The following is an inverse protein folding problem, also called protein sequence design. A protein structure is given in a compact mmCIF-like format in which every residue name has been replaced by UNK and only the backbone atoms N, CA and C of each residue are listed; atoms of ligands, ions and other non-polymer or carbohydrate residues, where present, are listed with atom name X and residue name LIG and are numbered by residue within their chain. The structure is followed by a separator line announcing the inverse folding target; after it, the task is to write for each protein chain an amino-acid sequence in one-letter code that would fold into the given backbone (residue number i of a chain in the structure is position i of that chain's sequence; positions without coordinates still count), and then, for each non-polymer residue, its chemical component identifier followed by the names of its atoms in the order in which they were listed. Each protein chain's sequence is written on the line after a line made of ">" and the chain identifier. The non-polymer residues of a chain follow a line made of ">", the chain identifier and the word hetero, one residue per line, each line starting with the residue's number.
data_IF_002924626184
#
_entry.id   IF_002924626184
#
_cell.length_a   1.000
_cell.length_b   1.000
_cell.length_c   1.000
_cell.angle_alpha   90.00
_cell.angle_beta   90.00
_cell.angle_gamma   90.00
#
_symmetry.space_group_name_H-M   'P 1'
#
loop_
_entity.id
_entity.type
_entity.pdbx_description
1 polymer ?
#
# COMPACT_ATOMS: atom_id res chain seq x y z
N UNK A 1 -58.70 11.49 54.10
CA UNK A 1 -57.28 11.60 54.22
C UNK A 1 -56.58 10.66 52.46
N UNK A 2 -56.33 11.33 51.59
CA UNK A 2 -56.00 10.81 50.20
C UNK A 2 -54.28 11.20 50.31
N UNK A 3 -53.93 9.77 50.22
CA UNK A 3 -52.45 9.76 49.77
C UNK A 3 -51.79 10.55 48.50
N UNK A 4 -50.86 11.40 48.82
CA UNK A 4 -49.72 12.30 48.07
C UNK A 4 -48.69 11.31 47.54
N UNK A 5 -49.04 11.16 46.18
CA UNK A 5 -48.44 10.10 45.08
C UNK A 5 -47.12 10.92 44.97
N UNK A 6 -46.11 11.09 45.56
CA UNK A 6 -45.05 11.06 45.15
C UNK A 6 -44.03 10.50 43.82
N UNK A 7 -44.25 11.73 43.25
CA UNK A 7 -43.76 11.13 41.53
C UNK A 7 -42.07 11.21 41.89
N UNK A 8 -41.79 10.18 41.85
CA UNK A 8 -40.35 9.85 42.07
C UNK A 8 -39.55 10.27 40.86
N UNK A 9 -38.85 11.05 40.57
CA UNK A 9 -37.97 11.39 39.63
C UNK A 9 -37.25 10.87 39.53
N UNK A 10 -37.25 10.00 38.59
CA UNK A 10 -35.90 9.13 37.51
C UNK A 10 -35.41 9.55 37.57
N UNK A 11 -33.79 9.61 38.24
CA UNK A 11 -32.37 10.00 38.19
C UNK A 11 -32.72 9.73 36.48
N UNK A 12 -32.41 10.95 35.27
CA UNK A 12 -32.00 10.87 34.38
C UNK A 12 -30.45 10.76 34.38
N UNK A 13 -29.88 9.53 33.87
CA UNK A 13 -28.95 9.24 33.49
C UNK A 13 -28.19 10.73 33.67
N UNK A 14 -26.75 10.88 33.60
CA UNK A 14 -26.00 11.86 33.66
C UNK A 14 -25.84 12.27 32.42
N UNK A 15 -26.63 13.65 31.84
CA UNK A 15 -26.41 13.96 30.52
C UNK A 15 -25.16 13.59 29.67
N UNK A 16 -24.40 12.44 29.18
CA UNK A 16 -23.55 11.99 28.73
C UNK A 16 -22.91 12.91 27.32
N UNK A 17 -22.18 13.96 27.63
CA UNK A 17 -21.86 15.29 26.61
C UNK A 17 -21.81 14.37 25.05
N UNK A 18 -22.84 14.56 24.07
CA UNK A 18 -22.92 14.07 22.95
C UNK A 18 -21.58 14.20 22.28
N UNK A 19 -20.52 15.10 22.71
CA UNK A 19 -19.15 14.95 21.79
C UNK A 19 -18.05 14.64 22.80
N UNK A 20 -18.13 13.55 23.92
CA UNK A 20 -16.95 13.74 24.51
C UNK A 20 -16.57 12.78 23.99
N UNK A 21 -16.91 11.97 23.07
CA UNK A 21 -15.85 10.94 21.93
C UNK A 21 -15.93 11.50 20.37
N UNK A 22 -16.47 12.29 20.02
CA UNK A 22 -16.59 13.01 19.10
C UNK A 22 -15.49 13.41 18.71
N UNK A 23 -14.56 12.56 17.37
CA UNK A 23 -13.43 13.12 16.37
C UNK A 23 -13.95 13.30 14.97
N UNK A 24 -13.29 14.46 14.28
CA UNK A 24 -13.82 14.70 13.21
C UNK A 24 -13.20 13.70 12.11
N UNK A 25 -14.11 13.34 10.93
CA UNK A 25 -13.93 12.49 9.98
C UNK A 25 -12.49 12.46 9.59
N UNK A 26 -11.37 11.82 9.56
CA UNK A 26 -10.28 12.30 8.77
C UNK A 26 -10.53 11.47 6.77
N UNK A 27 -11.21 12.82 6.20
CA UNK A 27 -11.37 12.74 4.80
C UNK A 27 -10.41 12.12 3.98
N UNK A 28 -9.84 11.27 3.34
CA UNK A 28 -9.12 11.03 2.48
C UNK A 28 -9.66 9.42 1.39
N UNK A 29 -8.57 9.53 0.78
CA UNK A 29 -8.61 7.73 -0.21
C UNK A 29 -7.79 7.08 -0.65
N UNK A 30 -8.02 6.16 -1.17
CA UNK A 30 -7.54 5.08 -1.62
C UNK A 30 -6.91 4.92 -3.19
N UNK A 31 -6.21 4.43 -3.63
CA UNK A 31 -5.50 3.61 -4.97
C UNK A 31 -5.28 2.15 -4.96
N UNK A 32 -6.08 1.44 -5.58
CA UNK A 32 -6.44 -0.05 -5.62
C UNK A 32 -6.40 -0.36 -6.88
N UNK A 33 -5.20 -1.39 -7.34
CA UNK A 33 -5.24 -1.74 -8.06
C UNK A 33 -6.04 -3.12 -8.73
N UNK A 34 -6.70 -2.67 -9.64
CA UNK A 34 -7.67 -4.13 -10.25
C UNK A 34 -7.32 -5.67 -10.65
N UNK A 35 -5.88 -5.54 -10.45
CA UNK A 35 -5.09 -6.83 -11.13
C UNK A 35 -5.42 -8.12 -9.92
N UNK A 36 -5.83 -7.84 -8.85
CA UNK A 36 -5.93 -8.53 -7.95
C UNK A 36 -6.63 -9.63 -8.29
N UNK A 37 -6.76 -10.19 -9.05
CA UNK A 37 -7.53 -11.55 -9.57
C UNK A 37 -6.83 -12.46 -9.28
N UNK A 38 -5.40 -12.48 -9.56
CA UNK A 38 -4.62 -13.68 -9.93
C UNK A 38 -3.62 -13.92 -8.19
N UNK A 39 -3.36 -12.76 -7.57
CA UNK A 39 -2.56 -13.22 -6.11
C UNK A 39 -3.24 -13.17 -5.30
N UNK A 40 -4.71 -12.64 -4.92
CA UNK A 40 -5.26 -12.61 -3.48
C UNK A 40 -6.66 -12.92 -3.36
N UNK A 41 -6.51 -14.30 -2.68
CA UNK A 41 -7.99 -14.93 -1.78
C UNK A 41 -7.86 -14.07 -0.96
N UNK A 42 -6.42 -13.46 -0.30
CA UNK A 42 -6.13 -13.01 0.90
C UNK A 42 -5.53 -12.20 1.76
N UNK A 43 -6.06 -10.98 0.88
CA UNK A 43 -4.89 -9.70 0.90
C UNK A 43 -5.70 -8.18 1.19
N UNK A 44 -6.40 -8.00 -0.21
CA UNK A 44 -7.36 -6.95 -0.45
C UNK A 44 -6.64 -5.74 -0.14
N UNK A 45 -5.59 -5.10 -0.33
CA UNK A 45 -5.22 -4.07 0.60
C UNK A 45 -4.87 -2.72 -0.55
N UNK A 46 -6.00 -1.83 0.30
CA UNK A 46 -5.82 -0.26 0.03
C UNK A 46 -4.97 0.00 0.06
N UNK A 47 -4.46 0.82 -0.55
CA UNK A 47 -2.86 1.53 0.14
C UNK A 47 -2.91 3.13 -0.50
N UNK A 48 -2.59 3.77 0.54
CA UNK A 48 -2.29 5.19 -0.32
C UNK A 48 -0.92 5.51 -0.93
N UNK A 49 -0.82 5.40 -2.07
CA UNK A 49 0.41 5.90 -2.67
C UNK A 49 0.13 7.00 -3.49
N UNK A 50 1.65 7.48 -3.88
CA UNK A 50 1.39 8.73 -4.15
C UNK A 50 2.21 8.60 -5.58
N UNK A 51 2.56 7.38 -5.97
CA UNK A 51 3.33 6.82 -8.04
C UNK A 51 2.25 5.54 -7.94
N UNK A 52 2.44 5.42 -9.30
CA UNK A 52 1.21 4.08 -10.06
C UNK A 52 2.12 4.45 -11.41
N UNK A 53 1.57 2.49 -11.80
CA UNK A 53 2.27 2.71 -13.69
C UNK A 53 1.16 3.19 -14.42
N UNK A 54 1.86 4.07 -15.40
CA UNK A 54 0.99 4.20 -16.37
C UNK A 54 0.84 2.75 -17.00
N UNK A 55 -0.68 2.46 -18.28
CA UNK A 55 -1.26 1.77 -18.43
C UNK A 55 -2.21 0.77 -17.42
N UNK A 56 -2.33 1.06 -16.37
CA UNK A 56 -2.88 0.09 -15.61
C UNK A 56 -4.22 0.51 -15.21
N UNK A 57 -5.05 -0.16 -15.33
CA UNK A 57 -6.68 0.54 -14.45
C UNK A 57 -6.44 0.45 -12.97
N UNK A 58 -6.42 2.20 -12.65
CA UNK A 58 -6.79 1.42 -11.02
C UNK A 58 -7.89 1.85 -10.21
N UNK A 59 -8.64 1.57 -9.28
CA UNK A 59 -9.31 2.14 -8.83
C UNK A 59 -9.41 3.10 -7.55
N UNK A 60 -9.97 4.36 -7.31
CA UNK A 60 -9.75 5.41 -6.70
C UNK A 60 -11.39 5.37 -5.95
N UNK A 61 -11.06 5.26 -4.70
CA UNK A 61 -12.02 4.94 -3.39
C UNK A 61 -12.03 5.87 -2.26
N UNK A 62 -13.10 6.94 -2.26
CA UNK A 62 -13.11 7.89 -1.14
C UNK A 62 -12.97 6.73 0.49
N UNK A 63 -12.69 6.81 1.55
CA UNK A 63 -12.66 6.11 2.75
C UNK A 63 -13.92 6.16 3.27
N UNK A 64 -14.06 7.20 3.34
CA UNK A 64 -15.47 8.04 4.06
C UNK A 64 -16.87 7.87 3.21
N UNK A 65 -17.80 7.32 3.48
CA UNK A 65 -19.13 7.84 3.06
C UNK A 65 -19.89 8.96 3.25
N UNK A 66 -19.82 9.46 1.91
CA UNK A 66 -20.74 10.76 1.93
C UNK A 66 -21.91 10.93 1.25
N UNK A 67 -22.54 11.67 1.01
CA UNK A 67 -24.00 12.03 0.60
C UNK A 67 -23.55 12.21 -0.91
N UNK A 68 -22.71 12.66 -1.28
CA UNK A 68 -22.10 13.49 -2.73
C UNK A 68 -20.69 13.68 -2.42
N UNK A 69 -20.53 13.08 -4.00
CA UNK A 69 -18.62 12.98 -4.51
C UNK A 69 -18.86 13.46 -6.03
N UNK A 70 -17.51 14.24 -5.67
CA UNK A 70 -16.74 15.09 -6.94
C UNK A 70 -15.32 14.84 -7.17
N UNK A 71 -14.83 14.07 -7.81
CA UNK A 71 -13.72 13.90 -8.27
C UNK A 71 -13.17 14.25 -9.59
N UNK A 72 -12.15 15.02 -9.70
CA UNK A 72 -11.28 15.56 -10.59
C UNK A 72 -9.97 15.37 -10.88
N UNK A 73 -9.53 15.39 -12.05
CA UNK A 73 -8.29 15.27 -12.22
C UNK A 73 -7.73 17.00 -12.60
N UNK A 74 -6.71 17.21 -11.46
CA UNK A 74 -6.64 18.64 -11.74
C UNK A 74 -5.85 19.21 -12.91
N UNK A 75 -5.86 19.95 -13.75
CA UNK A 75 -5.22 20.32 -15.20
C UNK A 75 -6.25 19.33 -16.57
N UNK A 76 -6.91 18.23 -15.90
CA UNK A 76 -8.19 17.45 -17.06
C UNK A 76 -9.45 17.90 -16.93
N UNK A 77 -10.00 19.00 -17.32
CA UNK A 77 -10.88 19.33 -17.32
C UNK A 77 -12.17 18.83 -17.68
N UNK A 78 -11.85 17.53 -17.96
CA UNK A 78 -12.80 16.66 -19.23
C UNK A 78 -13.33 15.60 -18.34
N UNK A 79 -12.51 15.03 -16.98
CA UNK A 79 -12.39 14.21 -15.60
C UNK A 79 -13.39 14.76 -14.95
N UNK A 80 -14.35 14.15 -14.74
CA UNK A 80 -15.44 14.15 -13.26
C UNK A 80 -16.02 12.93 -12.99
N UNK A 81 -15.90 12.02 -12.13
CA UNK A 81 -17.03 11.13 -11.38
C UNK A 81 -17.72 11.66 -9.47
N UNK A 82 -18.69 10.93 -10.05
CA UNK A 82 -19.95 11.49 -8.48
C UNK A 82 -19.90 9.87 -8.09
N UNK A 83 -18.88 8.98 -8.28
CA UNK A 83 -19.23 7.74 -7.10
C UNK A 83 -18.46 7.79 -6.47
N UNK A 84 -18.71 6.92 -5.34
CA UNK A 84 -17.87 6.25 -3.93
C UNK A 84 -16.43 6.02 -4.28
N UNK A 85 -16.47 5.36 -5.84
CA UNK A 85 -15.60 4.60 -6.12
C UNK A 85 -15.37 4.64 -7.71
N UNK A 86 -14.14 5.06 -8.28
CA UNK A 86 -14.39 4.83 -10.07
C UNK A 86 -13.17 4.15 -10.68
N UNK A 87 -13.03 3.47 -11.57
CA UNK A 87 -11.48 3.19 -12.61
C UNK A 87 -11.11 3.92 -13.32
N UNK A 88 -10.17 4.21 -13.20
CA UNK A 88 -9.22 5.36 -14.00
C UNK A 88 -7.89 4.36 -14.34
N UNK A 89 -7.60 4.90 -15.77
CA UNK A 89 -6.53 4.32 -16.74
C UNK A 89 -5.25 5.98 -17.11
N UNK A 90 -4.15 5.72 -17.09
CA UNK A 90 -3.57 6.94 -17.33
C UNK A 90 -1.95 6.42 -18.39
N UNK A 91 -2.40 6.51 -19.79
CA UNK A 91 -1.62 6.58 -21.21
C UNK A 91 -0.31 6.80 -20.80
N UNK A 92 -0.15 7.97 -20.21
CA UNK A 92 1.40 8.61 -19.76
C UNK A 92 1.59 9.06 -18.71
N UNK A 93 3.22 8.84 -18.56
CA UNK A 93 4.29 9.29 -17.63
C UNK A 93 4.06 10.83 -17.06
N UNK A 94 3.29 11.11 -15.84
CA UNK A 94 2.96 12.40 -15.46
C UNK A 94 2.92 12.70 -14.10
N UNK A 95 2.65 14.17 -13.66
CA UNK A 95 2.53 14.16 -12.27
C UNK A 95 1.22 14.82 -12.58
N UNK A 96 0.63 14.82 -11.55
CA UNK A 96 -0.82 15.12 -11.54
C UNK A 96 -1.60 15.12 -10.25
N UNK A 97 -2.56 15.93 -9.96
CA UNK A 97 -3.51 16.06 -8.80
C UNK A 97 -4.67 15.69 -9.40
N UNK A 98 -4.93 14.55 -8.07
CA UNK A 98 -6.56 14.20 -8.04
C UNK A 98 -6.87 15.07 -6.44
N UNK A 99 -8.24 15.66 -7.15
CA UNK A 99 -9.15 16.37 -6.00
C UNK A 99 -10.53 15.50 -6.04
N UNK A 100 -10.71 15.23 -4.73
CA UNK A 100 -12.29 14.64 -4.11
C UNK A 100 -12.78 15.85 -3.19
N UNK A 101 -14.24 16.05 -3.80
CA UNK A 101 -14.77 17.07 -2.85
C UNK A 101 -15.83 16.12 -2.12
N UNK A 102 -16.12 15.58 -1.50
CA UNK A 102 -17.12 14.98 -0.73
C UNK A 102 -18.02 15.63 0.11
N UNK A 103 -19.27 15.60 0.45
CA UNK A 103 -20.38 16.04 1.10
C UNK A 103 -21.25 15.25 2.27
N UNK A 104 -20.76 15.99 3.47
CA UNK A 104 -22.20 14.78 3.97
C UNK A 104 -22.66 16.02 5.18
N UNK A 105 -23.80 15.57 5.63
CA UNK A 105 -24.28 16.18 6.49
C UNK A 105 -23.27 16.84 7.92
N UNK A 106 -23.18 17.84 7.73
CA UNK A 106 -22.79 18.86 8.84
C UNK A 106 -23.28 18.41 10.40
N UNK A 107 -22.52 18.16 11.17
CA UNK A 107 -22.31 17.80 12.52
C UNK A 107 -21.66 18.87 13.87
N UNK A 108 -23.04 20.28 13.51
CA UNK A 108 -22.86 21.41 14.12
C UNK A 108 -23.11 21.55 15.63
N UNK A 109 -23.30 20.30 16.36
CA UNK A 109 -23.93 19.92 17.48
C UNK A 109 -22.57 19.89 17.97
N UNK A 110 -21.17 18.86 17.94
CA UNK A 110 -20.05 18.47 18.50
C UNK A 110 -19.11 19.69 17.51
N UNK A 111 -19.12 19.84 16.43
CA UNK A 111 -18.54 20.82 15.59
C UNK A 111 -18.91 22.06 14.81
N UNK A 112 -19.23 23.61 15.61
CA UNK A 112 -19.87 24.47 15.65
C UNK A 112 -19.38 25.12 14.04
N UNK A 113 -18.24 24.82 13.57
CA UNK A 113 -17.61 24.89 12.09
C UNK A 113 -17.70 24.30 11.20
N UNK A 114 -18.03 23.07 11.78
CA UNK A 114 -18.34 21.62 10.38
C UNK A 114 -19.75 22.08 9.61
N UNK A 115 -19.03 22.31 8.00
CA UNK A 115 -19.79 22.78 7.28
C UNK A 115 -20.16 21.64 6.02
N UNK A 116 -19.58 20.04 6.56
CA UNK A 116 -20.06 18.88 6.08
C UNK A 116 -19.56 19.15 4.78
N UNK A 117 -18.25 19.82 4.53
CA UNK A 117 -17.65 19.66 2.89
C UNK A 117 -16.50 19.18 3.68
N UNK A 118 -15.94 18.03 2.52
CA UNK A 118 -14.42 17.60 2.76
C UNK A 118 -14.12 17.79 1.72
N UNK A 119 -12.34 18.45 1.02
CA UNK A 119 -11.60 18.48 0.58
C UNK A 119 -10.35 17.95 0.39
N UNK A 120 -10.35 16.60 -0.49
CA UNK A 120 -8.79 15.96 -0.52
C UNK A 120 -8.49 16.71 -1.59
N UNK A 121 -6.97 16.51 -1.59
CA UNK A 121 -5.86 16.87 -2.68
C UNK A 121 -4.96 16.28 -2.59
N UNK A 122 -4.67 14.74 -3.95
CA UNK A 122 -3.18 14.39 -3.51
C UNK A 122 -2.36 14.26 -4.48
N UNK A 123 -1.17 14.44 -4.71
CA UNK A 123 -0.55 14.35 -5.97
C UNK A 123 -0.28 12.87 -5.97
N UNK A 124 -0.32 12.65 -7.66
CA UNK A 124 0.17 11.18 -8.26
C UNK A 124 1.39 11.08 -8.99
N UNK A 125 2.11 10.66 -9.22
CA UNK A 125 3.32 10.46 -9.88
C UNK A 125 3.03 9.08 -10.87
N UNK A 126 2.53 9.39 -11.94
CA UNK A 126 2.51 8.30 -13.12
C UNK A 126 3.78 7.79 -13.53
N UNK A 127 4.28 6.61 -13.51
CA UNK A 127 5.64 6.17 -14.10
C UNK A 127 5.67 5.41 -15.42
N UNK A 128 6.86 4.83 -15.79
CA UNK A 128 6.67 3.93 -16.89
C UNK A 128 6.71 2.29 -15.95
N UNK A 129 5.79 1.67 -16.63
CA UNK A 129 5.66 0.24 -16.33
C UNK A 129 7.72 -0.65 -16.53
N UNK A 130 7.41 -1.41 -15.88
CA UNK A 130 8.42 -2.09 -15.95
C UNK A 130 7.98 -3.18 -16.62
N UNK A 131 8.16 -3.07 -18.15
CA UNK A 131 8.31 -4.61 -18.83
C UNK A 131 9.58 -5.10 -18.74
N UNK A 132 9.22 -6.54 -18.42
CA UNK A 132 10.81 -7.51 -18.54
C UNK A 132 11.32 -7.01 -20.09
N UNK A 133 10.86 -6.48 -21.30
CA UNK A 133 11.64 -6.11 -22.02
C UNK A 133 12.28 -4.87 -22.27
N UNK A 134 12.36 -4.30 -21.49
CA UNK A 134 12.57 -2.48 -21.67
C UNK A 134 14.45 -2.94 -20.46
N UNK A 135 15.43 -2.56 -21.59
CA UNK A 135 16.54 -2.48 -21.22
C UNK A 135 16.78 -1.04 -20.48
N UNK A 136 16.58 -0.48 -20.29
CA UNK A 136 16.77 1.24 -19.53
C UNK A 136 15.31 0.73 -18.42
N UNK A 137 15.68 0.67 -17.28
CA UNK A 137 15.10 0.61 -15.82
C UNK A 137 14.42 1.71 -16.01
N UNK A 138 13.12 1.52 -15.94
CA UNK A 138 11.99 3.09 -15.47
C UNK A 138 13.29 3.44 -14.19
N UNK A 139 13.07 5.08 -13.89
CA UNK A 139 13.37 5.59 -12.89
C UNK A 139 13.02 5.01 -11.54
N UNK A 140 13.09 3.75 -10.79
CA UNK A 140 12.84 2.97 -10.08
C UNK A 140 13.08 3.57 -8.44
N UNK A 141 12.33 4.16 -7.82
CA UNK A 141 12.41 4.25 -6.91
C UNK A 141 13.07 3.31 -5.58
N UNK A 142 12.96 2.37 -5.78
CA UNK A 142 13.13 0.94 -4.91
C UNK A 142 14.99 0.63 -5.40
N UNK A 143 15.33 1.08 -6.46
CA UNK A 143 16.55 0.36 -7.27
C UNK A 143 17.66 0.63 -6.52
N UNK A 144 18.69 0.12 -6.30
CA UNK A 144 20.04 0.94 -5.39
C UNK A 144 20.52 0.01 -4.28
N UNK A 145 21.50 0.34 -3.66
CA UNK A 145 21.85 -0.11 -2.23
C UNK A 145 21.03 0.51 -0.68
N UNK A 146 20.95 -0.61 0.05
CA UNK A 146 20.43 -0.77 1.59
C UNK A 146 21.08 -0.71 2.54
N UNK A 147 21.35 -0.21 3.33
CA UNK A 147 21.97 -0.43 4.96
C UNK A 147 20.91 -0.70 6.05
N UNK A 148 20.84 -1.79 6.54
CA UNK A 148 19.88 -2.19 7.54
C UNK A 148 19.93 -2.91 8.34
N UNK A 149 19.06 -3.18 9.36
CA UNK A 149 19.14 -4.96 9.99
C UNK A 149 17.81 -5.42 10.48
N UNK A 150 18.34 -6.39 10.57
CA UNK A 150 16.99 -7.97 10.97
C UNK A 150 16.83 -7.50 12.37
N UNK A 151 15.55 -7.19 12.24
CA UNK A 151 14.82 -7.49 13.67
C UNK A 151 15.53 -7.65 14.51
N UNK A 152 15.71 -9.16 14.69
CA UNK A 152 16.04 -10.50 15.51
C UNK A 152 17.43 -10.11 16.07
N UNK A 153 18.14 -9.66 15.22
CA UNK A 153 19.48 -9.42 15.48
C UNK A 153 19.68 -7.62 15.37
N UNK A 154 19.22 -6.61 15.84
CA UNK A 154 19.20 -5.82 15.68
C UNK A 154 20.88 -4.64 15.41
N UNK A 155 21.90 -5.32 16.22
CA UNK A 155 22.96 -5.03 16.63
C UNK A 155 24.04 -5.26 15.14
N UNK A 156 23.47 -5.84 14.10
CA UNK A 156 24.06 -6.36 13.17
C UNK A 156 23.51 -5.43 11.72
N UNK A 157 24.71 -4.74 11.08
CA UNK A 157 24.33 -4.33 10.45
C UNK A 157 24.16 -5.22 8.96
N UNK A 158 23.29 -4.74 7.86
CA UNK A 158 23.47 -5.56 6.81
C UNK A 158 23.03 -4.58 5.44
N UNK A 159 23.62 -4.94 4.60
CA UNK A 159 23.91 -4.34 3.06
C UNK A 159 23.19 -5.14 2.51
N UNK A 160 22.25 -4.57 1.40
CA UNK A 160 21.58 -5.27 0.17
C UNK A 160 21.52 -4.39 -0.21
N UNK A 161 21.10 -5.00 -1.94
CA UNK A 161 21.21 -4.08 -3.30
C UNK A 161 19.96 -4.69 -4.01
N UNK A 162 18.48 -3.80 -4.48
CA UNK A 162 17.81 -3.96 -6.10
C UNK A 162 18.36 -3.61 -6.77
N UNK A 163 18.70 -4.86 -7.69
CA UNK A 163 19.00 -4.75 -8.76
C UNK A 163 18.25 -4.84 -10.28
N UNK A 164 18.37 -4.07 -11.24
CA UNK A 164 17.83 -4.84 -12.33
C UNK A 164 18.56 -5.10 -13.68
N UNK A 165 18.50 -6.26 -14.05
CA UNK A 165 19.63 -6.92 -15.16
C UNK A 165 18.78 -7.87 -15.47
N UNK A 166 19.59 -8.33 -16.76
CA UNK A 166 19.41 -9.58 -17.58
C UNK A 166 20.09 -10.59 -16.99
N UNK A 167 18.46 -11.71 -17.25
CA UNK A 167 19.41 -12.81 -16.19
C UNK A 167 19.91 -13.44 -17.85
N UNK A 168 21.13 -14.04 -17.66
CA UNK A 168 22.31 -14.91 -18.63
C UNK A 168 21.22 -15.84 -19.27
N UNK A 169 21.13 -16.18 -20.63
CA UNK A 169 19.92 -16.77 -21.44
C UNK A 169 19.05 -16.34 -21.35
N UNK A 170 18.50 -15.08 -21.23
CA UNK A 170 16.96 -15.13 -21.46
C UNK A 170 17.21 -13.53 -22.17
N UNK A 171 16.23 -13.20 -22.65
CA UNK A 171 15.66 -12.11 -23.43
C UNK A 171 15.69 -10.71 -22.32
N UNK A 172 14.73 -11.40 -21.02
CA UNK A 172 14.17 -10.49 -20.47
C UNK A 172 14.98 -9.79 -18.92
N UNK A 173 14.49 -8.87 -18.53
CA UNK A 173 15.18 -7.95 -17.31
C UNK A 173 14.35 -8.66 -16.36
N UNK A 174 14.59 -8.25 -14.81
CA UNK A 174 14.12 -8.89 -14.07
C UNK A 174 14.88 -7.85 -12.89
N UNK A 175 14.15 -7.70 -11.76
CA UNK A 175 14.51 -7.37 -10.69
C UNK A 175 14.87 -8.44 -9.67
N UNK A 176 15.51 -8.13 -9.04
CA UNK A 176 16.45 -8.99 -8.28
C UNK A 176 17.11 -8.08 -6.73
N UNK A 177 16.67 -9.16 -5.67
CA UNK A 177 17.60 -8.65 -4.58
C UNK A 177 19.02 -9.31 -4.26
N UNK A 178 20.14 -8.82 -4.10
CA UNK A 178 21.35 -9.28 -3.96
C UNK A 178 21.70 -9.09 -2.45
N UNK A 179 22.57 -9.86 -2.13
CA UNK A 179 22.96 -9.84 -0.83
C UNK A 179 22.00 -10.09 0.46
N UNK A 180 20.45 -10.58 0.65
CA UNK A 180 19.86 -10.64 0.98
C UNK A 180 20.21 -11.48 2.47
N UNK A 181 20.09 -10.86 3.74
CA UNK A 181 20.28 -11.33 5.04
C UNK A 181 19.82 -13.28 4.97
N UNK A 182 20.64 -14.14 5.63
CA UNK A 182 20.73 -15.30 5.68
C UNK A 182 20.05 -16.02 3.84
N UNK A 183 20.20 -15.53 3.44
CA UNK A 183 20.22 -16.34 1.95
C UNK A 183 21.35 -16.40 1.63
N UNK A 184 21.16 -17.60 0.49
CA UNK A 184 22.61 -18.38 0.67
C UNK A 184 23.30 -17.11 -0.52
N UNK A 185 24.75 -17.39 -0.76
CA UNK A 185 25.84 -16.79 -0.86
C UNK A 185 25.43 -15.89 -1.84
N UNK A 186 24.93 -16.78 -2.87
CA UNK A 186 24.71 -16.84 -4.49
C UNK A 186 23.29 -16.54 -5.26
N UNK A 187 22.58 -16.05 -4.33
CA UNK A 187 21.29 -16.28 -5.02
C UNK A 187 20.39 -14.85 -5.13
N UNK A 188 20.77 -14.34 -6.43
CA UNK A 188 19.39 -13.30 -7.01
C UNK A 188 17.99 -13.70 -6.61
N UNK A 189 17.32 -13.25 -5.64
CA UNK A 189 15.94 -13.36 -6.00
C UNK A 189 15.07 -13.05 -6.65
N UNK A 190 14.09 -13.65 -7.71
CA UNK A 190 13.17 -12.68 -8.37
C UNK A 190 12.26 -11.80 -7.52
N UNK A 191 11.96 -10.61 -7.78
CA UNK A 191 10.64 -9.81 -7.62
C UNK A 191 9.64 -9.72 -8.34
N UNK A 192 7.98 -9.43 -7.73
CA UNK A 192 7.42 -9.14 -8.49
C UNK A 192 7.10 -7.75 -8.09
N UNK A 193 7.30 -6.86 -8.45
CA UNK A 193 6.55 -5.64 -8.13
C UNK A 193 5.29 -5.28 -8.59
N UNK A 194 4.00 -4.64 -7.11
CA UNK A 194 3.04 -4.26 -7.43
C UNK A 194 2.82 -3.08 -7.82
N UNK A 195 1.73 -3.15 -8.76
CA UNK A 195 1.08 -1.38 -9.51
C UNK A 195 1.88 -0.50 -8.83
N UNK A 196 1.43 -0.34 -7.59
CA UNK A 196 1.54 0.50 -7.08
C UNK A 196 2.72 1.19 -6.02
N UNK A 197 3.95 0.50 -6.68
CA UNK A 197 4.99 0.63 -5.99
C UNK A 197 5.38 0.00 -4.70
N UNK A 198 4.39 0.35 -3.61
CA UNK A 198 4.30 0.10 -2.36
C UNK A 198 4.73 -1.44 -1.75
N UNK A 199 4.65 -1.99 -2.08
CA UNK A 199 4.62 -3.80 -2.33
C UNK A 199 5.84 -4.46 -3.59
N UNK A 200 6.98 -5.40 -3.24
CA UNK A 200 7.26 -6.18 -3.71
C UNK A 200 6.88 -7.30 -3.21
N UNK A 201 6.49 -8.41 -3.95
CA UNK A 201 6.56 -9.88 -3.51
C UNK A 201 7.73 -10.94 -4.07
N UNK A 202 8.44 -11.15 -2.44
CA UNK A 202 9.43 -12.55 -2.70
C UNK A 202 8.79 -13.33 -3.00
N UNK A 203 8.52 -13.89 -4.26
CA UNK A 203 8.22 -14.64 -4.77
C UNK A 203 8.72 -15.15 -5.92
N UNK A 204 9.40 -16.70 -5.58
CA UNK A 204 10.24 -16.94 -6.67
C UNK A 204 9.51 -18.83 -6.80
N UNK A 205 9.47 -19.47 -7.68
CA UNK A 205 8.96 -20.68 -8.06
C UNK A 205 10.55 -21.24 -8.19
N UNK A 206 10.77 -22.38 -7.66
CA UNK A 206 12.17 -22.82 -8.18
C UNK A 206 12.07 -23.75 -9.55
N UNK A 207 11.67 -22.52 -10.85
CA UNK A 207 11.66 -23.31 -12.16
C UNK A 207 13.51 -23.35 -12.46
N UNK A 208 13.95 -24.71 -12.43
CA UNK A 208 14.79 -25.64 -12.58
C UNK A 208 16.08 -24.77 -13.13
N UNK A 209 17.05 -24.93 -12.12
CA UNK A 209 18.62 -24.88 -12.88
C UNK A 209 19.26 -25.04 -11.73
N UNK A 210 19.82 -26.44 -11.50
CA UNK A 210 20.01 -27.41 -10.76
C UNK A 210 21.51 -26.83 -9.51
N UNK A 211 21.16 -27.64 -7.87
CA UNK A 211 22.47 -27.64 -7.43
C UNK A 211 22.91 -26.73 -6.31
N UNK A 212 22.22 -26.50 -5.55
CA UNK A 212 22.69 -26.92 -3.86
C UNK A 212 21.60 -27.21 -2.95
N UNK A 213 21.14 -28.61 -3.20
CA UNK A 213 20.31 -28.99 -2.39
C UNK A 213 20.19 -28.87 -0.75
N UNK A 214 19.45 -27.70 -0.39
CA UNK A 214 19.08 -27.10 0.68
C UNK A 214 18.91 -26.06 0.94
N UNK A 215 19.06 -24.79 0.16
CA UNK A 215 18.73 -23.24 -0.09
C UNK A 215 17.20 -23.21 -0.71
N UNK A 216 16.34 -22.88 0.71
CA UNK A 216 15.02 -22.55 -0.16
C UNK A 216 14.79 -20.57 -0.41
N UNK A 217 14.46 -20.19 -1.45
CA UNK A 217 14.24 -18.87 -1.56
C UNK A 217 13.54 -18.15 -0.22
N UNK A 218 13.32 -17.11 0.56
CA UNK A 218 13.09 -16.19 1.26
C UNK A 218 11.02 -15.88 0.09
N UNK A 219 10.14 -16.59 0.99
CA UNK A 219 8.71 -16.20 0.58
C UNK A 219 8.51 -15.07 1.72
N UNK A 220 8.03 -13.79 1.10
CA UNK A 220 7.17 -12.81 1.95
C UNK A 220 7.03 -11.76 1.24
N UNK A 221 7.12 -10.30 1.58
CA UNK A 221 6.65 -9.11 1.01
C UNK A 221 7.31 -7.50 1.66
N UNK A 222 7.96 -6.91 0.97
CA UNK A 222 8.65 -6.09 1.14
C UNK A 222 7.78 -4.52 0.64
N UNK A 223 8.00 -3.69 1.39
CA UNK A 223 7.37 -2.25 1.93
C UNK A 223 8.07 -1.48 1.22
N UNK A 224 8.08 -0.67 0.42
CA UNK A 224 8.96 0.88 0.21
C UNK A 224 8.26 1.52 1.39
N UNK A 225 9.08 2.58 1.90
CA UNK A 225 8.60 3.93 2.49
C UNK A 225 9.34 4.91 2.26
N UNK A 226 9.22 6.27 2.45
CA UNK A 226 9.84 7.34 2.50
C UNK A 226 11.06 7.23 3.08
N UNK A 227 11.44 6.88 3.76
CA UNK A 227 12.30 6.14 5.18
C UNK A 227 13.15 5.03 4.78
N UNK A 228 12.59 4.50 3.65
CA UNK A 228 13.65 2.81 3.09
C UNK A 228 12.97 1.78 3.08
N UNK A 229 13.29 0.72 3.33
CA UNK A 229 12.50 -0.28 3.40
C UNK A 229 12.12 -1.07 4.42
N UNK A 230 11.08 -1.91 4.47
CA UNK A 230 10.58 -3.12 5.36
C UNK A 230 10.21 -4.38 4.84
N UNK A 231 11.32 -4.99 4.97
CA UNK A 231 10.83 -6.70 3.94
C UNK A 231 10.24 -7.64 5.20
N UNK A 232 9.16 -8.14 5.06
CA UNK A 232 9.00 -9.12 6.20
C UNK A 232 8.27 -10.43 5.20
N UNK A 233 9.55 -10.96 5.99
CA UNK A 233 9.84 -12.80 5.10
C UNK A 233 10.25 -13.94 6.67
N UNK A 234 9.92 -15.08 5.47
CA UNK A 234 9.90 -16.29 6.16
C UNK A 234 11.20 -17.17 4.92
N UNK A 235 11.98 -17.87 5.96
CA UNK A 235 13.16 -18.72 5.42
C UNK A 235 12.67 -20.19 5.74
N UNK A 236 12.47 -21.11 4.97
CA UNK A 236 12.04 -22.06 5.38
C UNK A 236 10.26 -22.94 5.18
N UNK A 237 9.45 -23.65 4.87
CA UNK A 237 8.20 -24.05 5.61
C UNK A 237 7.35 -23.44 5.47
N UNK A 238 6.88 -23.58 4.76
CA UNK A 238 4.89 -24.41 4.89
C UNK A 238 4.82 -23.88 3.11
N UNK A 239 4.28 -25.28 2.64
CA UNK A 239 3.62 -25.25 0.89
C UNK A 239 1.94 -24.94 1.35
N UNK A 240 1.76 -24.41 2.05
CA UNK A 240 0.00 -24.22 2.80
C UNK A 240 -0.17 -22.88 2.05
N UNK A 241 -1.14 -22.19 1.61
CA UNK A 241 -2.01 -21.11 1.05
C UNK A 241 -2.79 -21.05 2.39
N UNK A 242 -2.25 -19.56 3.36
CA UNK A 242 -2.92 -19.22 4.03
C UNK A 242 -2.62 -19.23 6.12
N UNK A 243 -1.04 -19.14 5.58
CA UNK A 243 -0.31 -19.17 7.31
C UNK A 243 1.48 -19.48 6.69
N UNK A 244 1.85 -18.08 6.41
CA UNK A 244 3.34 -18.19 6.29
C UNK A 244 3.50 -17.25 7.46
N UNK A 245 3.70 -18.23 8.74
CA UNK A 245 4.14 -17.25 9.59
C UNK A 245 5.15 -16.22 9.37
N UNK A 246 5.04 -14.81 9.18
CA UNK A 246 6.46 -14.05 9.04
C UNK A 246 7.19 -14.07 10.29
N UNK A 247 8.32 -14.61 10.37
CA UNK A 247 9.70 -15.14 11.02
C UNK A 247 10.39 -14.02 11.07
N UNK A 248 10.97 -13.16 10.68
CA UNK A 248 11.70 -12.22 10.39
C UNK A 248 11.33 -10.50 9.59
N UNK A 249 12.10 -9.70 9.76
CA UNK A 249 11.61 -8.66 9.34
C UNK A 249 13.23 -7.16 9.34
N UNK A 250 13.57 -7.26 7.95
CA UNK A 250 14.57 -6.63 7.76
C UNK A 250 13.93 -5.04 7.50
N UNK A 251 14.72 -4.18 8.06
CA UNK A 251 14.28 -2.56 8.32
C UNK A 251 16.03 -2.06 7.72
N UNK A 252 15.47 -1.35 6.67
CA UNK A 252 17.01 -0.97 5.96
C UNK A 252 16.76 0.87 5.73
N UNK A 253 17.51 1.44 5.00
CA UNK A 253 17.94 2.86 4.61
C UNK A 253 18.07 2.80 3.21
N UNK A 254 17.71 3.23 2.29
CA UNK A 254 18.58 3.67 1.50
C UNK A 254 19.89 4.67 1.27
N UNK A 255 21.27 3.93 0.73
CA UNK A 255 22.32 4.93 0.42
C UNK A 255 22.90 5.43 -0.84
#
# INVERSE_FOLDING_TARGET
>A
MAPIVLHSCKDKDPDTDPCENYRRPIADFLVQDDLQQQCSNELGIAWSCDTIYKNIQYTFKSILDYDTYLWEVVGNPGFKSTTKSFPLYFPNVAKIQMRLIGKRKPNTTCDPNDDGIDTIIKALTIVESISPSIESPPQNLFLGKYIGYDVINPTIEVGMEIVYEKRPGYSNYYTFINYFPDSCRDNKFGLEISSTYNLIFLNYHNTQGGGTLGCQSPRGWCMFTPAGVDIQYATKDILTPGSIPIKRRFIGRRI
#
